data_IF_986745962636
#
_entry.id   IF_986745962636
#
_cell.length_a   1.000
_cell.length_b   1.000
_cell.length_c   1.000
_cell.angle_alpha   90.00
_cell.angle_beta   90.00
_cell.angle_gamma   90.00
#
_symmetry.space_group_name_H-M   'P 1'
#
loop_
_entity.id
_entity.type
_entity.pdbx_description
1 polymer ?
#
# COMPACT_ATOMS: atom_id res chain seq x y z
N UNK A 1 15.13 -13.51 -26.83
CA UNK A 1 14.88 -12.54 -25.37
C UNK A 1 14.85 -11.08 -25.39
N UNK A 2 13.49 -10.35 -25.35
CA UNK A 2 12.94 -9.50 -25.56
C UNK A 2 14.30 -8.77 -24.36
N UNK A 3 14.73 -7.62 -24.53
CA UNK A 3 15.79 -6.82 -23.15
C UNK A 3 14.58 -6.39 -22.21
N UNK A 4 14.83 -6.57 -20.93
CA UNK A 4 14.20 -5.75 -20.09
C UNK A 4 14.33 -4.43 -20.09
N UNK A 5 13.50 -3.21 -20.46
CA UNK A 5 14.38 -2.05 -20.32
C UNK A 5 14.67 -1.55 -19.08
N UNK A 6 15.49 -0.33 -19.65
CA UNK A 6 16.45 -0.24 -18.60
C UNK A 6 16.04 0.90 -17.41
N UNK A 7 14.95 1.27 -17.55
CA UNK A 7 14.17 2.21 -16.59
C UNK A 7 12.87 1.41 -16.22
N UNK A 8 13.14 0.07 -16.15
CA UNK A 8 12.04 -1.05 -15.67
C UNK A 8 12.80 -1.45 -14.34
N UNK A 9 11.74 -2.09 -13.42
CA UNK A 9 12.00 -2.71 -12.47
C UNK A 9 11.74 -4.23 -12.50
N UNK A 10 13.30 -5.22 -12.74
CA UNK A 10 12.49 -6.63 -13.33
C UNK A 10 11.82 -7.26 -12.19
N UNK A 11 10.87 -7.65 -12.42
CA UNK A 11 10.16 -8.83 -11.67
C UNK A 11 10.24 -10.37 -12.25
N UNK A 12 10.25 -11.45 -10.82
CA UNK A 12 10.11 -12.73 -11.53
C UNK A 12 11.47 -12.78 -12.69
N UNK A 13 11.45 -14.03 -13.22
CA UNK A 13 12.68 -14.02 -14.22
C UNK A 13 12.66 -13.43 -15.29
N UNK A 14 11.88 -13.39 -15.84
CA UNK A 14 11.70 -12.33 -17.59
C UNK A 14 10.46 -11.46 -17.20
N UNK A 15 9.80 -10.97 -16.11
CA UNK A 15 8.66 -9.71 -16.01
C UNK A 15 9.21 -8.53 -15.76
N UNK A 16 8.59 -7.88 -15.69
CA UNK A 16 8.98 -6.00 -15.63
C UNK A 16 7.89 -5.18 -14.86
N UNK A 17 7.98 -4.06 -13.92
CA UNK A 17 7.38 -3.34 -14.03
C UNK A 17 7.49 -1.73 -14.55
N UNK A 18 7.27 -1.28 -15.97
CA UNK A 18 8.02 0.17 -16.29
C UNK A 18 7.05 1.17 -16.04
N UNK A 19 7.26 2.29 -15.07
CA UNK A 19 6.31 3.90 -15.33
C UNK A 19 6.69 4.35 -16.59
N UNK A 20 5.87 4.10 -17.11
CA UNK A 20 5.86 4.74 -18.70
C UNK A 20 5.36 6.36 -18.46
N UNK A 21 4.58 6.92 -18.03
CA UNK A 21 4.05 8.21 -17.73
C UNK A 21 3.07 8.24 -16.13
N UNK A 22 3.36 9.65 -15.36
CA UNK A 22 2.20 9.57 -14.54
C UNK A 22 2.15 11.46 -14.67
N UNK A 23 0.87 11.38 -13.88
CA UNK A 23 0.70 12.78 -14.23
C UNK A 23 0.09 13.21 -12.76
N UNK A 24 0.66 14.53 -12.20
CA UNK A 24 0.57 14.71 -11.05
C UNK A 24 1.53 14.26 -9.72
N UNK A 25 0.98 14.50 -8.46
CA UNK A 25 1.96 13.94 -7.55
C UNK A 25 1.41 14.62 -6.13
N UNK A 26 2.08 14.82 -4.86
CA UNK A 26 1.57 15.57 -3.48
C UNK A 26 1.18 16.66 -4.17
N UNK A 27 1.55 17.54 -4.80
CA UNK A 27 1.49 18.64 -5.27
C UNK A 27 -0.33 19.20 -5.67
N UNK A 28 -0.63 18.02 -6.73
CA UNK A 28 -1.67 17.95 -7.53
C UNK A 28 -3.05 17.38 -6.80
N UNK A 29 -2.88 16.50 -5.31
CA UNK A 29 -3.68 16.42 -4.31
C UNK A 29 -3.96 17.46 -3.90
N UNK A 30 -3.22 18.66 -3.12
CA UNK A 30 -3.33 19.76 -2.18
C UNK A 30 -4.10 20.92 -3.55
N UNK A 31 -3.01 20.58 -4.39
CA UNK A 31 -4.01 21.74 -5.17
C UNK A 31 -5.51 21.39 -5.60
N UNK A 32 -6.03 19.88 -6.10
CA UNK A 32 -7.52 19.52 -6.17
C UNK A 32 -8.23 19.79 -4.11
N UNK A 33 -7.61 19.38 -4.05
CA UNK A 33 -7.99 19.51 -1.96
C UNK A 33 -8.54 21.08 -1.87
N UNK A 34 -7.44 21.75 -2.67
CA UNK A 34 -7.68 23.57 -2.08
C UNK A 34 -8.94 23.79 -2.95
N UNK A 35 -9.23 23.49 -4.06
CA UNK A 35 -9.85 24.08 -5.03
C UNK A 35 -11.51 24.77 -4.35
N UNK A 36 -11.47 23.95 -3.38
CA UNK A 36 -12.66 22.98 -2.48
C UNK A 36 -12.68 24.15 -1.03
N UNK A 37 -11.60 24.98 -1.06
CA UNK A 37 -11.30 26.26 0.03
C UNK A 37 -11.03 27.33 -0.03
N UNK A 38 -10.77 27.72 -1.65
CA UNK A 38 -10.58 28.86 -2.08
C UNK A 38 -8.74 29.31 -1.83
N UNK A 39 -8.52 30.56 -2.52
CA UNK A 39 -7.12 31.03 -2.46
C UNK A 39 -6.62 31.20 -1.21
N UNK A 40 -5.79 30.08 -0.51
CA UNK A 40 -5.25 30.52 1.01
C UNK A 40 -4.48 29.25 1.14
N UNK A 41 -2.62 29.98 1.15
CA UNK A 41 -1.77 28.88 2.03
C UNK A 41 -0.94 28.08 1.40
N UNK A 42 0.01 28.78 1.11
CA UNK A 42 1.32 27.53 0.92
C UNK A 42 2.71 27.19 1.08
N UNK A 43 2.51 26.62 2.21
CA UNK A 43 2.99 26.33 3.23
C UNK A 43 3.71 24.99 2.77
N UNK A 44 4.19 24.31 2.30
CA UNK A 44 5.10 22.55 2.65
C UNK A 44 4.63 21.89 3.95
N UNK A 45 4.90 22.35 4.90
CA UNK A 45 4.17 22.18 6.56
C UNK A 45 2.77 22.11 6.49
N UNK A 46 2.00 22.25 5.71
CA UNK A 46 0.80 22.69 5.25
C UNK A 46 0.14 21.46 4.33
N UNK A 47 0.66 21.36 3.64
CA UNK A 47 0.99 20.42 2.30
C UNK A 47 0.57 18.63 2.86
N UNK A 48 1.63 18.65 3.43
CA UNK A 48 1.72 16.57 4.30
C UNK A 48 0.82 16.78 5.35
N UNK A 49 0.31 18.20 6.34
CA UNK A 49 -1.09 17.97 7.27
C UNK A 49 -1.81 17.78 6.59
N UNK A 50 -2.10 18.43 4.77
CA UNK A 50 -3.51 18.05 4.61
C UNK A 50 -3.76 16.81 4.04
N UNK A 51 -2.91 16.55 3.76
CA UNK A 51 -2.49 14.72 2.53
C UNK A 51 -3.22 14.13 3.65
N UNK A 52 -2.42 14.23 5.00
CA UNK A 52 -2.60 12.98 5.86
C UNK A 52 -4.20 13.10 6.46
N UNK A 53 -4.90 14.66 6.37
CA UNK A 53 -5.67 14.46 7.09
C UNK A 53 -6.59 13.96 6.34
N UNK A 54 -6.44 14.04 4.69
CA UNK A 54 -7.48 13.78 3.40
C UNK A 54 -7.82 12.10 3.72
N UNK A 55 -6.01 11.31 3.91
CA UNK A 55 -5.80 10.00 3.99
C UNK A 55 -6.81 9.68 5.24
N UNK A 56 -6.75 10.02 6.27
CA UNK A 56 -6.96 9.82 7.74
C UNK A 56 -8.56 9.48 7.54
N UNK A 57 -9.46 10.79 6.59
CA UNK A 57 -11.09 11.31 6.60
C UNK A 57 -11.35 9.78 5.38
N UNK A 58 -10.61 9.47 4.95
CA UNK A 58 -10.84 9.18 4.00
C UNK A 58 -11.92 10.08 2.92
N UNK A 59 -10.98 10.95 2.45
CA UNK A 59 -11.54 11.85 1.19
C UNK A 59 -10.45 11.79 0.27
N UNK A 60 -11.16 10.54 -0.61
CA UNK A 60 -10.42 9.95 -1.41
C UNK A 60 -10.15 10.48 -2.55
N UNK A 61 -11.29 11.49 -3.13
CA UNK A 61 -11.41 12.23 -4.50
C UNK A 61 -10.42 12.59 -4.73
N UNK A 62 -9.42 13.99 -4.01
CA UNK A 62 -7.95 14.44 -4.37
C UNK A 62 -7.02 13.67 -5.05
N UNK A 63 -7.26 12.11 -4.37
CA UNK A 63 -5.82 11.10 -4.65
C UNK A 63 -6.02 11.03 -5.91
N UNK A 64 -7.47 10.93 -6.54
CA UNK A 64 -8.09 10.41 -7.83
C UNK A 64 -7.29 11.28 -8.87
N UNK A 65 -6.99 12.12 -8.56
CA UNK A 65 -6.23 13.62 -9.54
C UNK A 65 -4.73 13.20 -9.66
N UNK A 66 -3.99 12.24 -9.32
CA UNK A 66 -2.53 11.68 -9.27
C UNK A 66 -2.95 10.26 -10.26
N UNK A 67 -2.14 10.13 -11.17
CA UNK A 67 -2.41 9.16 -12.33
C UNK A 67 -1.17 8.34 -12.61
N UNK A 68 -1.05 7.17 -12.80
CA UNK A 68 -0.01 6.69 -13.00
C UNK A 68 -0.44 5.33 -14.33
N UNK A 69 0.48 5.02 -15.28
CA UNK A 69 0.42 4.30 -16.37
C UNK A 69 1.69 3.59 -16.72
N UNK A 70 1.73 2.04 -16.53
CA UNK A 70 2.78 1.36 -16.43
C UNK A 70 2.41 0.53 -17.41
N UNK A 71 3.74 0.15 -18.47
CA UNK A 71 3.91 -1.01 -19.06
C UNK A 71 4.28 -2.35 -17.92
N UNK A 72 3.88 -2.92 -18.19
CA UNK A 72 3.96 -4.21 -17.57
C UNK A 72 4.53 -5.93 -18.17
N UNK A 73 5.08 -6.54 -17.98
CA UNK A 73 5.11 -8.33 -18.51
C UNK A 73 5.23 -9.08 -17.73
N UNK A 74 4.25 -9.67 -17.18
CA UNK A 74 3.62 -10.82 -16.42
C UNK A 74 3.10 -12.35 -16.99
N UNK A 75 3.31 -13.23 -16.31
CA UNK A 75 2.37 -14.41 -16.80
C UNK A 75 1.44 -14.77 -16.85
N UNK A 76 0.28 -15.04 -17.21
CA UNK A 76 -0.94 -14.97 -17.53
C UNK A 76 -1.89 -15.32 -16.52
N UNK A 77 -1.54 -15.72 -15.62
CA UNK A 77 -1.86 -16.23 -14.40
C UNK A 77 -1.71 -15.12 -13.43
N UNK A 78 -0.91 -14.27 -13.36
CA UNK A 78 -0.73 -13.05 -12.45
C UNK A 78 -1.59 -11.95 -13.00
N UNK A 79 -1.72 -11.91 -14.59
CA UNK A 79 -2.79 -11.13 -15.14
C UNK A 79 -3.96 -10.93 -14.93
N UNK A 80 -4.52 -12.48 -14.69
CA UNK A 80 -5.96 -12.69 -13.92
C UNK A 80 -6.61 -12.31 -13.13
N UNK A 81 -5.40 -12.60 -12.17
CA UNK A 81 -5.56 -11.99 -10.71
C UNK A 81 -5.96 -10.01 -10.44
N UNK A 82 -4.98 -9.94 -11.52
CA UNK A 82 -4.82 -8.39 -11.93
C UNK A 82 -5.83 -7.89 -12.38
N UNK A 83 -6.16 -8.37 -13.25
CA UNK A 83 -7.60 -7.77 -14.29
C UNK A 83 -8.61 -7.39 -13.71
N UNK A 84 -9.00 -7.78 -12.41
CA UNK A 84 -10.13 -7.64 -11.51
C UNK A 84 -10.23 -6.53 -10.53
N UNK A 85 -9.07 -6.07 -10.82
CA UNK A 85 -8.90 -4.25 -9.98
C UNK A 85 -10.07 -3.69 -11.65
N UNK A 86 -11.04 -3.26 -11.32
CA UNK A 86 -12.24 -2.74 -12.30
C UNK A 86 -12.13 -1.35 -12.73
N UNK A 87 -11.17 -0.92 -12.26
CA UNK A 87 -11.15 0.82 -11.99
C UNK A 87 -10.15 1.05 -12.98
N UNK A 88 -8.77 0.76 -13.51
CA UNK A 88 -7.97 0.44 -14.02
C UNK A 88 -8.44 0.95 -15.54
N UNK A 89 -7.77 0.89 -16.80
CA UNK A 89 -7.73 0.66 -18.25
C UNK A 89 -6.55 0.33 -18.55
N UNK A 90 -7.02 -1.14 -19.08
CA UNK A 90 -5.98 -2.01 -19.82
C UNK A 90 -5.60 -1.90 -21.36
N UNK A 91 -4.65 -1.83 -22.04
CA UNK A 91 -4.62 -2.84 -23.33
C UNK A 91 -3.57 -3.59 -23.30
N UNK A 92 -3.78 -5.07 -23.53
CA UNK A 92 -2.95 -5.87 -23.39
C UNK A 92 -2.37 -6.49 -25.07
N UNK A 93 -1.67 -7.24 -24.70
CA UNK A 93 -0.94 -7.90 -25.69
C UNK A 93 -1.65 -9.07 -26.53
N UNK A 94 -2.71 -8.93 -27.72
CA UNK A 94 -3.41 -9.95 -27.86
C UNK A 94 -2.58 -11.35 -28.89
N UNK A 95 -2.83 -12.51 -28.63
CA UNK A 95 -2.60 -13.22 -29.24
C UNK A 95 -3.45 -14.02 -30.41
N UNK A 96 -4.21 -13.23 -30.32
CA UNK A 96 -5.23 -13.30 -31.74
C UNK A 96 -5.04 -12.47 -32.63
N UNK A 97 -3.68 -11.40 -33.24
CA UNK A 97 -3.85 -10.86 -34.24
C UNK A 97 -2.38 -10.79 -33.98
N UNK A 98 -1.84 -11.42 -32.82
CA UNK A 98 0.22 -11.36 -33.02
C UNK A 98 0.36 -12.92 -32.72
N UNK A 99 1.30 -13.55 -32.99
CA UNK A 99 2.17 -14.51 -32.29
C UNK A 99 2.53 -14.91 -31.34
N UNK A 100 2.49 -15.85 -30.14
CA UNK A 100 3.20 -15.71 -29.20
C UNK A 100 4.38 -15.81 -28.79
N UNK A 101 5.03 -15.71 -28.00
CA UNK A 101 6.38 -15.29 -27.51
C UNK A 101 6.87 -16.69 -26.62
N UNK A 102 8.03 -17.03 -27.59
CA UNK A 102 8.26 -18.46 -26.26
C UNK A 102 8.70 -18.04 -25.34
N UNK A 103 7.97 -16.90 -24.24
CA UNK A 103 8.34 -16.38 -22.82
C UNK A 103 7.56 -16.92 -22.25
N UNK A 104 8.29 -18.15 -21.29
CA UNK A 104 7.21 -18.25 -19.98
C UNK A 104 8.23 -18.31 -18.38
N UNK A 105 7.37 -18.50 -17.40
CA UNK A 105 7.53 -18.20 -16.43
C UNK A 105 8.02 -19.40 -15.59
N UNK A 106 8.89 -19.25 -15.13
CA UNK A 106 9.80 -20.70 -14.46
C UNK A 106 10.20 -20.51 -13.11
N UNK A 107 9.41 -21.07 -11.78
CA UNK A 107 10.19 -20.50 -10.85
C UNK A 107 11.24 -21.05 -9.92
N UNK A 108 11.64 -20.33 -9.15
CA UNK A 108 13.01 -20.40 -8.50
C UNK A 108 12.80 -21.22 -7.49
N UNK A 109 14.05 -22.11 -7.25
CA UNK A 109 13.95 -23.25 -5.95
C UNK A 109 13.42 -23.03 -4.61
N UNK A 110 13.69 -21.16 -4.56
CA UNK A 110 13.40 -20.97 -3.11
C UNK A 110 12.13 -20.81 -2.92
N UNK A 111 11.25 -20.64 -3.93
CA UNK A 111 9.39 -20.01 -4.60
C UNK A 111 8.89 -21.10 -4.60
N UNK A 112 9.47 -22.70 -4.79
CA UNK A 112 8.87 -23.82 -5.09
C UNK A 112 8.38 -24.55 -3.40
N UNK A 113 7.28 -24.13 -2.67
CA UNK A 113 7.24 -24.47 -1.36
C UNK A 113 5.98 -25.41 -1.50
N UNK A 114 5.31 -25.86 0.05
CA UNK A 114 4.32 -26.67 0.56
C UNK A 114 3.47 -25.48 0.46
N UNK A 115 1.98 -25.86 0.31
CA UNK A 115 0.95 -24.93 0.29
C UNK A 115 1.11 -24.55 1.86
N UNK A 116 0.35 -23.58 2.23
CA UNK A 116 0.31 -23.07 3.54
C UNK A 116 -1.09 -23.65 4.01
N UNK A 117 -0.99 -23.90 5.25
CA UNK A 117 -2.28 -24.63 6.32
C UNK A 117 -2.78 -23.29 6.68
N UNK A 118 -2.14 -21.79 6.99
CA UNK A 118 -2.76 -20.68 7.09
C UNK A 118 -3.50 -19.60 5.96
N UNK A 119 -2.75 -19.84 5.11
CA UNK A 119 -2.93 -19.14 3.71
C UNK A 119 -3.30 -19.97 2.66
N UNK A 120 -4.68 -20.09 2.35
CA UNK A 120 -4.90 -20.80 1.21
C UNK A 120 -4.41 -20.35 0.07
N UNK A 121 -3.94 -19.13 -0.55
CA UNK A 121 -3.57 -18.64 -1.75
C UNK A 121 -2.01 -18.48 -1.67
N UNK A 122 -1.10 -18.93 -0.08
CA UNK A 122 -0.38 -18.92 0.09
C UNK A 122 0.59 -20.20 -0.36
N UNK A 123 2.02 -19.94 -0.17
CA UNK A 123 2.77 -21.25 0.14
C UNK A 123 3.97 -21.18 1.26
N UNK A 124 4.01 -22.04 2.38
CA UNK A 124 4.95 -22.35 3.46
C UNK A 124 5.76 -23.26 3.72
N UNK A 125 6.75 -23.32 4.12
CA UNK A 125 7.22 -24.72 4.40
C UNK A 125 8.08 -24.87 3.28
N UNK A 126 9.55 -26.18 3.45
CA UNK A 126 10.57 -26.58 2.04
C UNK A 126 9.59 -27.92 2.14
N UNK A 127 9.78 -27.91 0.35
CA UNK A 127 9.95 -29.17 -0.07
C UNK A 127 11.42 -29.87 -0.15
N UNK A 128 11.23 -31.61 -0.32
CA UNK A 128 12.79 -32.19 -0.62
C UNK A 128 12.95 -31.59 -1.74
N UNK A 129 14.37 -31.20 -1.88
CA UNK A 129 14.70 -30.49 -3.45
C UNK A 129 14.57 -31.70 -4.60
N UNK A 130 14.28 -33.29 -4.10
CA UNK A 130 14.07 -33.90 -5.46
C UNK A 130 12.41 -33.85 -6.20
N UNK A 131 11.97 -33.05 -4.76
CA UNK A 131 10.20 -32.81 -5.37
C UNK A 131 10.21 -31.30 -6.55
N UNK A 132 11.40 -30.38 -6.04
CA UNK A 132 11.31 -29.09 -6.49
C UNK A 132 12.01 -29.12 -7.62
N UNK A 133 12.73 -29.81 -7.80
CA UNK A 133 13.78 -30.01 -9.43
C UNK A 133 12.81 -30.65 -10.18
N UNK A 134 11.86 -31.54 -9.73
CA UNK A 134 10.64 -32.23 -10.74
C UNK A 134 9.67 -31.22 -11.38
N UNK A 135 9.46 -30.53 -10.20
CA UNK A 135 8.60 -29.10 -10.36
C UNK A 135 9.13 -27.92 -11.53
N UNK A 136 10.47 -27.89 -11.42
CA UNK A 136 10.97 -26.70 -12.22
C UNK A 136 11.04 -28.04 -13.84
N UNK A 137 11.27 -28.98 -13.87
CA UNK A 137 11.46 -29.90 -15.24
C UNK A 137 10.16 -29.57 -15.80
N UNK A 138 8.95 -30.18 -15.07
CA UNK A 138 7.67 -30.19 -15.83
C UNK A 138 7.18 -29.01 -16.08
N UNK A 139 7.51 -27.80 -15.53
CA UNK A 139 7.72 -26.34 -16.17
C UNK A 139 7.88 -25.96 -17.15
N UNK A 140 9.57 -26.36 -17.85
CA UNK A 140 10.26 -26.69 -18.76
C UNK A 140 9.25 -27.71 -19.96
N UNK A 141 9.03 -28.56 -19.31
CA UNK A 141 8.80 -29.48 -20.08
C UNK A 141 6.89 -29.21 -21.15
N UNK A 142 6.31 -28.66 -19.85
CA UNK A 142 4.74 -28.48 -20.91
C UNK A 142 4.98 -26.83 -21.52
N UNK A 143 6.36 -26.24 -21.41
CA UNK A 143 6.30 -24.88 -21.95
C UNK A 143 6.73 -25.26 -22.99
N UNK A 144 8.02 -26.07 -23.28
CA UNK A 144 8.32 -26.40 -24.66
C UNK A 144 7.71 -27.24 -25.61
N UNK A 145 6.71 -28.37 -24.94
CA UNK A 145 6.10 -29.27 -25.77
C UNK A 145 4.82 -28.12 -26.21
N UNK A 146 3.95 -27.78 -25.60
CA UNK A 146 2.96 -26.90 -25.93
C UNK A 146 3.44 -25.43 -26.89
N UNK A 147 4.65 -25.18 -26.73
CA UNK A 147 5.05 -24.12 -28.04
C UNK A 147 5.83 -24.52 -28.74
N UNK A 148 6.21 -26.12 -29.02
CA UNK A 148 6.10 -27.03 -30.27
C UNK A 148 4.72 -26.74 -31.16
N UNK A 149 3.90 -27.56 -30.26
CA UNK A 149 2.50 -27.67 -31.06
C UNK A 149 1.72 -26.93 -31.30
N UNK A 150 1.60 -25.20 -30.65
CA UNK A 150 1.15 -24.27 -31.08
C UNK A 150 2.33 -23.94 -32.29
N UNK A 151 3.51 -23.85 -32.56
CA UNK A 151 4.36 -23.42 -33.61
C UNK A 151 4.03 -23.84 -34.71
N UNK A 152 3.73 -25.53 -35.03
CA UNK A 152 3.71 -26.44 -35.66
C UNK A 152 1.85 -26.28 -36.73
N UNK A 153 1.31 -25.61 -35.87
CA UNK A 153 0.03 -25.31 -35.82
C UNK A 153 -0.35 -23.90 -37.00
N UNK A 154 0.31 -22.89 -36.31
CA UNK A 154 0.69 -21.76 -36.66
C UNK A 154 0.89 -22.10 -37.95
N UNK A 155 2.31 -22.42 -38.59
CA UNK A 155 2.76 -22.78 -39.70
C UNK A 155 2.28 -23.61 -40.55
N UNK A 156 1.01 -23.88 -39.94
CA UNK A 156 -0.35 -25.34 -40.83
C UNK A 156 -0.60 -24.12 -41.26
N UNK A 157 -0.76 -22.70 -40.99
CA UNK A 157 -2.08 -21.74 -41.13
C UNK A 157 -3.35 -22.11 -40.26
N UNK A 158 -3.65 -22.59 -39.35
CA UNK A 158 -4.92 -22.71 -38.17
C UNK A 158 -4.90 -21.45 -37.54
N UNK A 159 -5.87 -20.94 -37.32
CA UNK A 159 -6.10 -19.43 -36.83
C UNK A 159 -5.32 -19.18 -35.80
N UNK A 160 -4.38 -18.28 -35.62
CA UNK A 160 -4.13 -17.92 -34.24
C UNK A 160 -4.91 -18.10 -33.07
N UNK A 161 -6.23 -17.41 -33.26
CA UNK A 161 -6.97 -17.61 -31.71
C UNK A 161 -7.54 -19.25 -31.54
N UNK A 162 -7.48 -19.87 -32.11
CA UNK A 162 -7.76 -21.08 -31.61
C UNK A 162 -6.41 -22.00 -31.07
N UNK A 163 -5.29 -21.85 -32.37
CA UNK A 163 -4.17 -22.07 -31.58
C UNK A 163 -3.67 -21.80 -30.78
N UNK A 164 -3.55 -20.69 -29.86
CA UNK A 164 -2.94 -20.12 -29.17
C UNK A 164 -3.61 -20.60 -27.38
N UNK A 165 -4.52 -21.50 -28.01
CA UNK A 165 -5.60 -22.43 -26.28
C UNK A 165 -4.73 -23.14 -25.96
N UNK A 166 -3.70 -23.53 -26.79
CA UNK A 166 -2.59 -24.84 -25.97
C UNK A 166 -1.97 -24.05 -25.10
N UNK A 167 -1.94 -22.84 -25.29
CA UNK A 167 -0.57 -22.21 -24.54
C UNK A 167 -0.88 -22.49 -22.82
N UNK A 168 -0.48 -22.73 -21.95
CA UNK A 168 -0.48 -22.45 -20.82
C UNK A 168 -0.15 -21.55 -20.15
N UNK A 169 -0.60 -21.14 -18.94
CA UNK A 169 -0.89 -19.99 -17.91
C UNK A 169 -0.01 -19.54 -17.90
N UNK A 170 1.39 -20.35 -17.45
CA UNK A 170 2.58 -19.31 -17.18
C UNK A 170 3.20 -18.59 -18.58
N UNK A 171 2.72 -18.72 -19.57
CA UNK A 171 3.11 -17.98 -20.80
C UNK A 171 3.16 -16.19 -20.45
N UNK A 172 3.97 -15.54 -20.73
CA UNK A 172 4.31 -13.94 -20.16
C UNK A 172 3.48 -13.53 -21.23
N UNK A 173 2.58 -12.39 -20.79
CA UNK A 173 1.82 -11.24 -21.61
C UNK A 173 2.34 -9.84 -21.30
N UNK A 174 2.25 -9.00 -22.13
CA UNK A 174 2.33 -7.43 -21.90
C UNK A 174 1.02 -6.75 -22.01
N UNK A 175 0.86 -5.81 -20.86
CA UNK A 175 0.00 -4.46 -21.38
C UNK A 175 0.41 -3.20 -20.82
N UNK A 176 -0.43 -2.48 -21.60
CA UNK A 176 -0.56 -0.82 -20.37
C UNK A 176 -1.85 -1.17 -19.63
N UNK A 177 -1.61 -0.50 -18.62
CA UNK A 177 -2.30 -0.74 -17.29
C UNK A 177 -2.14 0.86 -16.32
N UNK A 178 -3.41 1.68 -16.84
CA UNK A 178 -3.72 2.98 -15.72
C UNK A 178 -4.41 2.58 -14.96
N UNK A 179 -4.13 3.93 -13.92
CA UNK A 179 -5.09 3.84 -13.15
C UNK A 179 -4.59 5.10 -12.34
N UNK A 180 -5.40 5.45 -11.54
CA UNK A 180 -5.26 6.85 -10.37
C UNK A 180 -4.62 6.47 -8.98
N UNK A 181 -4.24 7.08 -8.28
CA UNK A 181 -3.28 6.67 -7.38
C UNK A 181 -4.48 6.35 -5.68
N UNK A 182 -5.38 6.67 -5.62
CA UNK A 182 -6.61 5.80 -5.05
C UNK A 182 -6.58 4.63 -5.17
N UNK A 183 -7.28 4.35 -6.15
CA UNK A 183 -7.47 2.62 -6.64
C UNK A 183 -6.00 2.53 -6.70
N UNK A 184 -4.48 2.68 -7.35
CA UNK A 184 -3.62 2.38 -7.29
C UNK A 184 -3.07 1.51 -5.83
N UNK A 185 -3.29 2.58 -4.87
CA UNK A 185 -3.05 1.87 -3.41
C UNK A 185 -3.72 1.39 -3.06
N UNK A 186 -5.32 0.65 -3.43
CA UNK A 186 -6.14 0.18 -3.27
C UNK A 186 -5.57 -1.23 -3.96
N UNK A 187 -4.96 -1.63 -4.62
CA UNK A 187 -4.49 -2.11 -5.72
C UNK A 187 -3.29 -2.94 -4.61
N UNK A 188 -2.30 -2.03 -4.15
CA UNK A 188 -1.05 -2.20 -3.38
C UNK A 188 -1.35 -2.79 -1.96
N UNK A 189 -2.41 -2.30 -1.41
CA UNK A 189 -2.94 -2.67 0.31
C UNK A 189 -3.43 -4.37 -0.37
N UNK A 190 -4.03 -4.84 -1.52
CA UNK A 190 -4.44 -6.11 -1.54
C UNK A 190 -3.61 -7.01 -1.76
N UNK A 191 -2.57 -6.31 -3.27
CA UNK A 191 -1.44 -7.33 -3.71
C UNK A 191 -0.45 -7.41 -3.24
N UNK A 192 0.39 -6.55 -2.08
CA UNK A 192 1.39 -6.82 -1.57
C UNK A 192 0.83 -7.76 0.17
N UNK A 193 -0.12 -7.78 0.18
CA UNK A 193 -0.60 -8.54 1.48
C UNK A 193 0.08 -9.69 0.95
N UNK A 194 0.65 -10.19 2.39
CA UNK A 194 0.93 -12.21 2.55
C UNK A 194 0.21 -12.63 2.17
N UNK A 195 -1.45 -12.56 2.03
CA UNK A 195 -2.04 -13.50 2.01
C UNK A 195 -2.50 -13.54 0.62
N UNK A 196 -1.59 -12.52 -0.58
CA UNK A 196 -1.80 -12.77 -1.97
C UNK A 196 -0.94 -13.82 -2.52
N UNK A 197 -0.92 -14.23 -4.03
CA UNK A 197 -0.17 -15.05 -4.09
C UNK A 197 1.58 -14.38 -4.69
N UNK A 198 2.12 -14.46 -4.49
CA UNK A 198 3.78 -14.18 -4.12
C UNK A 198 4.11 -13.54 -5.19
N UNK A 199 3.65 -14.14 -6.88
CA UNK A 199 3.97 -13.60 -8.05
C UNK A 199 3.37 -12.38 -8.30
N UNK A 200 2.03 -12.16 -7.92
CA UNK A 200 1.27 -10.67 -7.98
C UNK A 200 2.24 -9.72 -6.83
N UNK A 201 2.47 -10.35 -5.84
CA UNK A 201 3.24 -9.37 -4.44
C UNK A 201 4.79 -8.44 -5.06
N UNK A 202 5.56 -9.39 -6.35
CA UNK A 202 6.27 -9.15 -6.56
C UNK A 202 6.08 -7.87 -7.72
N UNK A 203 4.82 -7.97 -8.24
CA UNK A 203 4.54 -6.60 -9.12
C UNK A 203 4.12 -5.26 -8.56
N UNK A 204 3.30 -5.85 -7.40
CA UNK A 204 2.59 -4.48 -6.51
C UNK A 204 3.76 -3.97 -6.02
N UNK A 205 4.88 -4.73 -4.88
CA UNK A 205 6.01 -4.33 -4.37
C UNK A 205 6.51 -3.09 -5.44
N UNK A 206 7.18 -3.43 -6.50
CA UNK A 206 7.49 -2.94 -7.52
C UNK A 206 6.79 -1.68 -8.19
N UNK A 207 5.49 -1.34 -8.38
CA UNK A 207 4.71 -0.50 -8.20
C UNK A 207 4.82 0.06 -6.84
N UNK A 208 4.71 0.04 -6.10
CA UNK A 208 4.65 0.73 -4.31
C UNK A 208 5.97 1.69 -4.66
N UNK A 209 7.31 0.80 -5.14
CA UNK A 209 8.45 1.58 -5.25
C UNK A 209 8.40 3.13 -6.17
N UNK A 210 7.47 3.10 -7.64
CA UNK A 210 7.03 3.87 -8.05
C UNK A 210 6.44 5.26 -7.46
N UNK A 211 5.24 4.57 -6.74
CA UNK A 211 4.54 5.44 -6.05
C UNK A 211 4.98 6.53 -5.04
N UNK A 212 5.72 5.67 -4.06
CA UNK A 212 6.58 6.19 -3.62
C UNK A 212 7.32 7.33 -3.77
N UNK A 213 8.04 7.42 -5.16
CA UNK A 213 9.03 8.15 -5.37
C UNK A 213 8.20 9.33 -6.13
N UNK A 214 6.94 9.33 -6.60
CA UNK A 214 6.30 9.98 -7.17
C UNK A 214 4.95 10.87 -6.21
N UNK A 215 4.82 10.35 -5.07
CA UNK A 215 3.59 10.89 -3.95
C UNK A 215 4.22 10.80 -2.56
N UNK A 216 5.34 10.88 -2.28
CA UNK A 216 6.24 10.41 -0.98
C UNK A 216 5.33 10.65 -0.05
N UNK A 217 4.68 11.80 0.00
CA UNK A 217 3.44 12.13 1.12
C UNK A 217 2.72 11.49 1.35
N UNK A 218 1.70 11.37 0.32
CA UNK A 218 0.49 10.48 0.32
C UNK A 218 0.68 8.74 0.94
N UNK A 219 2.22 8.64 -0.05
CA UNK A 219 2.87 7.09 0.20
C UNK A 219 3.09 6.56 2.14
N UNK A 220 3.99 7.86 2.44
CA UNK A 220 3.74 7.56 4.03
C UNK A 220 2.41 8.46 4.92
N UNK A 221 1.51 8.81 4.09
CA UNK A 221 0.26 8.77 4.85
C UNK A 221 -0.11 7.95 4.76
N UNK A 222 -0.81 6.69 3.70
CA UNK A 222 -1.13 5.57 3.47
C UNK A 222 -0.46 4.59 4.46
N UNK A 223 0.87 4.44 4.45
CA UNK A 223 1.44 3.78 5.20
C UNK A 223 0.88 3.61 6.78
N UNK A 224 0.99 5.21 7.33
CA UNK A 224 0.69 5.17 8.81
C UNK A 224 -0.84 5.01 8.96
N UNK A 225 -1.82 5.11 8.35
CA UNK A 225 -3.75 4.87 8.61
C UNK A 225 -3.57 4.07 8.26
N UNK A 226 -3.61 3.37 6.97
CA UNK A 226 -4.04 2.08 6.00
C UNK A 226 -3.26 0.82 6.20
N UNK A 227 -2.19 0.78 6.02
CA UNK A 227 -1.41 -0.27 6.51
C UNK A 227 -0.79 -0.88 7.76
N UNK A 228 -0.61 0.15 8.22
CA UNK A 228 0.22 -0.29 9.65
C UNK A 228 -1.13 0.29 11.41
N UNK A 229 -1.71 1.43 10.56
CA UNK A 229 -3.07 1.78 10.90
C UNK A 229 -3.99 0.12 12.16
N UNK A 230 -4.61 0.44 12.92
CA UNK A 230 -5.49 -0.38 13.30
C UNK A 230 -6.79 -0.30 13.32
N UNK A 231 -7.78 -1.30 12.98
CA UNK A 231 -8.85 -1.05 12.52
C UNK A 231 -10.05 -2.07 13.58
N UNK A 232 -10.44 -1.88 14.37
CA UNK A 232 -11.18 -2.21 15.31
C UNK A 232 -12.94 -2.62 15.08
N UNK A 233 -13.54 -4.00 14.81
CA UNK A 233 -15.06 -4.22 14.46
C UNK A 233 -15.66 -3.26 15.77
N UNK A 234 -16.90 -3.53 15.49
CA UNK A 234 -18.00 -2.54 17.01
C UNK A 234 -17.55 -3.73 18.01
N UNK A 235 -17.37 -5.53 17.72
CA UNK A 235 -16.89 -6.23 18.61
C UNK A 235 -15.87 -6.01 19.43
N UNK A 236 -15.17 -5.94 18.85
CA UNK A 236 -13.53 -5.44 19.44
C UNK A 236 -13.66 -4.42 19.90
N UNK A 237 -13.99 -3.66 19.66
CA UNK A 237 -14.19 -2.22 20.48
C UNK A 237 -14.85 -2.57 21.59
N UNK A 238 -16.09 -3.35 21.57
CA UNK A 238 -16.69 -3.61 22.81
C UNK A 238 -16.27 -4.43 23.89
N UNK A 239 -15.10 -5.30 23.54
CA UNK A 239 -14.14 -6.13 24.29
C UNK A 239 -12.93 -5.04 24.59
N UNK A 240 -12.86 -4.27 23.68
CA UNK A 240 -11.35 -2.87 24.61
C UNK A 240 -12.42 -2.33 25.63
N UNK A 241 -13.48 -1.96 25.44
CA UNK A 241 -14.51 -0.61 26.33
C UNK A 241 -14.25 -1.18 27.42
N UNK A 242 -14.88 -2.79 27.57
CA UNK A 242 -15.29 -3.11 29.42
C UNK A 242 -13.56 -3.64 29.43
N UNK A 243 -12.76 -3.84 29.31
CA UNK A 243 -11.23 -4.37 29.76
C UNK A 243 -10.74 -2.98 29.88
N UNK A 244 -10.91 -1.74 29.75
CA UNK A 244 -9.91 -0.36 29.84
C UNK A 244 -10.31 -0.10 31.14
N UNK A 245 -9.92 -0.26 32.15
CA UNK A 245 -9.70 0.66 33.44
C UNK A 245 -9.89 2.73 32.86
N UNK A 246 -11.00 3.11 33.86
CA UNK A 246 -10.93 4.73 33.69
C UNK A 246 -9.67 5.10 34.21
N UNK A 247 -8.86 4.50 35.03
CA UNK A 247 -7.58 4.74 35.54
C UNK A 247 -6.82 5.16 34.35
N UNK A 248 -6.73 3.96 33.62
CA UNK A 248 -5.56 3.98 32.24
C UNK A 248 -6.31 5.11 31.40
N UNK A 249 -7.39 5.15 30.84
CA UNK A 249 -7.90 6.24 29.68
C UNK A 249 -7.75 7.56 30.52
N UNK A 250 -7.54 7.68 31.74
CA UNK A 250 -7.19 9.24 32.15
C UNK A 250 -5.80 9.47 32.34
N UNK A 251 -4.96 8.45 32.33
CA UNK A 251 -3.50 8.60 32.45
C UNK A 251 -3.09 9.01 31.15
N UNK A 252 -3.69 8.05 29.69
CA UNK A 252 -3.38 8.15 28.18
C UNK A 252 -3.89 9.58 27.91
N UNK A 253 -5.03 10.51 28.68
CA UNK A 253 -5.78 11.57 28.48
C UNK A 253 -4.16 12.98 28.94
N UNK A 254 -3.67 12.36 30.04
CA UNK A 254 -2.99 13.11 30.28
C UNK A 254 -1.85 13.12 30.05
N UNK A 255 -1.25 11.93 29.13
CA UNK A 255 -0.01 12.44 28.45
C UNK A 255 -0.36 12.72 27.39
N UNK A 256 -1.47 12.70 26.77
CA UNK A 256 -2.14 13.48 25.63
C UNK A 256 -1.86 15.58 25.54
N UNK A 257 -1.96 15.50 26.77
CA UNK A 257 -1.90 17.02 27.34
C UNK A 257 -0.63 16.95 27.47
N UNK A 258 0.37 16.72 27.99
CA UNK A 258 1.89 16.58 27.40
C UNK A 258 2.39 17.10 26.23
N UNK A 259 1.97 16.00 25.53
CA UNK A 259 2.47 15.56 23.93
C UNK A 259 1.97 16.77 23.05
N UNK A 260 0.69 17.40 23.34
CA UNK A 260 0.16 18.31 22.43
C UNK A 260 0.49 19.71 22.94
N UNK A 261 0.97 19.92 24.36
CA UNK A 261 1.63 20.94 25.17
C UNK A 261 3.32 21.69 24.47
N UNK A 262 3.96 19.75 24.45
CA UNK A 262 5.14 19.95 23.93
C UNK A 262 5.48 20.18 22.39
N UNK A 263 4.04 19.45 21.84
CA UNK A 263 4.19 19.97 20.77
C UNK A 263 4.17 21.18 20.05
N UNK A 264 3.24 21.94 20.57
CA UNK A 264 2.87 23.28 20.39
C UNK A 264 3.89 24.26 20.82
N UNK A 265 5.00 23.94 22.01
CA UNK A 265 5.44 24.44 22.45
C UNK A 265 6.96 24.18 21.11
N UNK A 266 7.09 23.49 20.48
CA UNK A 266 8.18 22.68 19.71
C UNK A 266 8.17 23.47 18.12
N UNK A 267 6.42 23.75 17.87
CA UNK A 267 6.17 24.58 16.67
C UNK A 267 6.42 25.76 16.79
N UNK A 268 6.48 26.66 18.10
CA UNK A 268 6.26 28.44 18.46
C UNK A 268 6.83 27.90 19.91
N UNK A 269 7.96 28.32 20.18
CA UNK A 269 8.80 28.69 21.34
C UNK A 269 7.63 29.67 22.36
N UNK A 270 7.63 29.01 23.52
CA UNK A 270 6.99 29.73 24.54
C UNK A 270 7.84 30.07 25.63
N UNK A 271 7.51 31.40 26.66
CA UNK A 271 8.02 31.20 28.01
C UNK A 271 7.91 29.96 28.78
N UNK A 272 8.55 30.05 30.14
CA UNK A 272 7.85 28.92 31.09
C UNK A 272 6.79 29.25 31.71
N UNK A 273 6.56 30.28 31.79
CA UNK A 273 5.51 30.94 32.70
C UNK A 273 4.15 30.57 31.88
N UNK A 274 4.30 30.58 30.21
CA UNK A 274 3.19 30.22 29.55
C UNK A 274 2.75 28.71 29.26
N UNK A 275 3.90 27.56 30.06
CA UNK A 275 3.92 26.17 29.16
C UNK A 275 2.71 25.68 30.18
N UNK A 276 2.41 25.84 31.50
CA UNK A 276 1.70 24.87 32.53
C UNK A 276 -0.25 26.22 32.28
N UNK A 277 -0.50 27.02 31.68
CA UNK A 277 -1.66 27.56 31.51
C UNK A 277 -1.92 27.04 30.10
N UNK A 278 -1.02 26.42 29.27
CA UNK A 278 -1.43 25.91 27.66
C UNK A 278 -1.44 24.72 27.97
N UNK A 279 -0.97 23.92 29.11
CA UNK A 279 -0.98 22.51 29.63
C UNK A 279 -2.66 22.01 29.74
N UNK A 280 -2.82 22.89 30.91
CA UNK A 280 -4.12 22.82 31.64
C UNK A 280 -5.58 22.92 29.98
N UNK A 281 -4.90 24.17 29.23
CA UNK A 281 -5.84 24.82 28.15
C UNK A 281 -6.15 23.09 27.05
N UNK A 282 -4.83 22.25 26.92
CA UNK A 282 -5.24 20.95 26.78
C UNK A 282 -5.67 20.06 27.52
N UNK A 283 -6.16 20.40 28.35
CA UNK A 283 -7.35 19.47 29.46
C UNK A 283 -5.88 18.65 30.52
N UNK A 284 -5.02 18.97 30.74
CA UNK A 284 -4.53 18.36 31.56
C UNK A 284 -4.55 18.23 32.86
N UNK A 285 -4.70 18.16 33.97
CA UNK A 285 -5.29 18.01 35.53
C UNK A 285 -4.13 18.03 36.23
N UNK A 286 -2.80 17.31 36.43
CA UNK A 286 -2.14 17.62 36.96
C UNK A 286 -1.85 18.69 37.98
N UNK A 287 -1.47 18.83 39.23
CA UNK A 287 -0.70 20.33 39.73
C UNK A 287 0.31 20.74 39.31
N UNK A 288 0.61 21.90 39.45
CA UNK A 288 1.60 22.72 38.72
C UNK A 288 2.92 21.95 39.01
N UNK A 289 3.60 21.45 40.00
CA UNK A 289 4.58 20.80 40.86
C UNK A 289 4.72 19.48 40.31
N UNK A 290 3.69 18.55 40.01
CA UNK A 290 3.56 17.00 39.26
C UNK A 290 4.02 18.01 37.90
N UNK A 291 3.42 18.67 37.30
CA UNK A 291 3.71 19.27 35.84
C UNK A 291 5.46 19.73 35.34
N UNK A 292 5.78 20.43 36.01
CA UNK A 292 7.18 21.05 36.37
C UNK A 292 7.97 19.63 36.69
N UNK A 293 7.81 19.05 37.33
CA UNK A 293 8.80 17.67 37.62
C UNK A 293 8.90 16.78 36.70
N UNK A 294 7.18 16.27 35.80
CA UNK A 294 7.56 15.54 34.45
C UNK A 294 7.93 16.47 33.34
N UNK A 295 7.93 17.62 33.28
CA UNK A 295 8.20 18.61 31.99
C UNK A 295 9.86 19.26 32.14
N UNK A 296 10.42 18.95 33.19
CA UNK A 296 11.98 19.13 33.78
C UNK A 296 12.56 17.87 33.03
N UNK A 297 11.84 16.41 33.70
CA UNK A 297 12.42 14.92 32.92
C UNK A 297 13.09 15.14 31.11
N UNK A 298 12.22 15.48 30.51
CA UNK A 298 12.15 15.52 29.04
C UNK A 298 11.19 14.53 28.27
N UNK A 299 10.76 13.47 28.77
CA UNK A 299 10.21 12.23 28.49
C UNK A 299 9.03 12.64 28.15
N UNK A 300 8.90 13.48 27.10
CA UNK A 300 7.34 14.68 26.54
C UNK A 300 8.01 14.09 25.02
N UNK A 301 7.19 13.14 24.22
CA UNK A 301 7.36 12.49 23.19
C UNK A 301 6.71 13.72 22.38
N UNK A 302 7.15 14.38 21.42
CA UNK A 302 6.15 15.48 20.46
C UNK A 302 5.73 14.54 19.27
N UNK A 303 4.63 15.32 18.45
CA UNK A 303 3.57 14.68 17.73
C UNK A 303 2.89 15.43 17.31
N UNK A 304 2.11 14.76 15.70
CA UNK A 304 1.21 16.08 15.21
C UNK A 304 0.02 16.38 15.86
N UNK A 305 -0.29 17.44 16.48
CA UNK A 305 -1.44 18.50 17.28
C UNK A 305 -2.56 17.46 16.50
N UNK A 306 -2.39 18.07 15.56
CA UNK A 306 -4.44 17.37 14.98
C UNK A 306 -4.76 16.33 15.27
N UNK A 307 -3.81 15.37 15.13
CA UNK A 307 -3.60 13.82 15.51
C UNK A 307 -3.65 13.53 16.97
N UNK A 308 -3.12 14.02 17.61
CA UNK A 308 -3.15 13.67 19.06
C UNK A 308 -4.55 14.35 19.58
N UNK A 309 -5.07 15.73 19.08
CA UNK A 309 -6.04 16.09 19.73
C UNK A 309 -7.21 15.14 19.14
N UNK A 310 -6.86 14.53 18.18
CA UNK A 310 -8.55 13.72 17.55
C UNK A 310 -8.60 12.51 18.18
N UNK A 311 -7.13 11.89 18.77
CA UNK A 311 -7.11 10.53 19.73
C UNK A 311 -7.65 10.74 20.89
N UNK A 312 -7.72 12.24 21.41
CA UNK A 312 -7.75 12.83 22.88
C UNK A 312 -9.34 12.81 22.68
N UNK A 313 -10.18 12.79 21.85
CA UNK A 313 -11.30 13.40 22.01
C UNK A 313 -12.29 11.66 21.83
N UNK A 314 -11.41 10.90 20.80
CA UNK A 314 -11.83 9.62 21.00
C UNK A 314 -11.83 8.77 22.06
N UNK A 315 -10.76 9.08 22.78
CA UNK A 315 -10.82 8.73 24.18
C UNK A 315 -11.76 9.30 25.21
N UNK A 316 -11.47 10.53 25.27
CA UNK A 316 -13.06 11.08 25.95
C UNK A 316 -14.48 10.55 25.77
N UNK A 317 -14.63 10.22 24.81
CA UNK A 317 -15.76 9.59 24.15
C UNK A 317 -16.19 8.30 24.63
N UNK A 318 -15.09 7.51 25.01
CA UNK A 318 -15.24 6.22 25.71
C UNK A 318 -15.22 6.40 27.34
N UNK A 319 -14.86 7.43 27.86
CA UNK A 319 -14.94 8.08 29.20
C UNK A 319 -16.66 8.11 29.07
N UNK A 320 -17.12 8.80 28.64
CA UNK A 320 -18.14 9.80 28.92
C UNK A 320 -19.45 8.52 28.31
N UNK A 321 -19.15 7.68 27.93
CA UNK A 321 -19.86 6.37 27.46
C UNK A 321 -20.06 5.38 28.21
N UNK A 322 -19.18 5.15 29.54
CA UNK A 322 -19.29 4.47 30.75
C UNK A 322 -20.02 4.91 31.81
N UNK A 323 -20.64 6.21 31.63
CA UNK A 323 -21.69 6.40 32.53
C UNK A 323 -23.29 6.14 31.83
#
# INVERSE_FOLDING_TARGET
>A
MISIPDDAIKCLDKGFVRLVDSMGGDDAIVQAARVSYGKGTSKVSQDRGLIRYLMRHRHTTPFEMVEFKFHCKMPIFVARQWVRHRTANINEYSLRYSEARDEFYYPSLENIQLQSALNKQGRMGDLPEKIKKKVQNYFEEISTRSFEMYSELNEAGVARELARALLPVNLYTEWYWKNDLHNLLHFVGLRSDDHAQYEIRVFSDAMAKYIKDTAPLAWEAYHDYVIKGMRFSRIEQDILEKNLPERVLNDITEDLAYQITASLNHNKKRNDDELYPLYLKQGGKDSNDDFRLKWETGDITIGNIRELREFKIKINKLISENI
#
